data_IF_639831635036
#
_entry.id   IF_639831635036
#
_cell.length_a   1.000
_cell.length_b   1.000
_cell.length_c   1.000
_cell.angle_alpha   90.00
_cell.angle_beta   90.00
_cell.angle_gamma   90.00
#
_symmetry.space_group_name_H-M   'P 1'
#
loop_
_entity.id
_entity.type
_entity.pdbx_description
1 polymer ?
#
# COMPACT_ATOMS: atom_id res chain seq x y z
N UNK A 1 9.92 7.05 20.70
CA UNK A 1 10.95 5.33 20.38
C UNK A 1 10.04 6.04 18.66
N UNK A 2 11.31 5.70 18.01
CA UNK A 2 10.49 5.82 16.60
C UNK A 2 9.71 5.27 16.17
N UNK A 3 8.19 5.24 15.57
CA UNK A 3 7.59 4.23 15.53
C UNK A 3 7.50 3.62 13.96
N UNK A 4 7.65 2.61 14.02
CA UNK A 4 8.38 1.57 12.96
C UNK A 4 7.06 1.16 12.47
N UNK A 5 6.82 1.23 10.45
CA UNK A 5 5.74 0.45 10.17
C UNK A 5 5.89 -1.05 10.71
N UNK A 6 4.52 -1.80 10.03
CA UNK A 6 4.31 -3.41 10.62
C UNK A 6 5.23 -3.90 9.83
N UNK A 7 5.76 -5.15 9.87
CA UNK A 7 6.64 -6.35 9.25
C UNK A 7 6.23 -6.42 7.87
N UNK A 8 5.18 -6.48 7.72
CA UNK A 8 4.95 -6.49 5.80
C UNK A 8 4.81 -4.84 5.42
N UNK A 9 4.88 -3.73 5.79
CA UNK A 9 4.52 -2.82 5.63
C UNK A 9 6.00 -2.01 5.27
N UNK A 10 7.05 -2.72 5.56
CA UNK A 10 8.80 -2.30 5.27
C UNK A 10 8.94 -2.94 3.88
N UNK A 11 9.43 -1.69 3.04
CA UNK A 11 9.38 -2.69 1.94
C UNK A 11 11.15 -2.30 1.55
N UNK A 12 12.28 -3.10 1.85
CA UNK A 12 13.42 -2.92 1.11
C UNK A 12 13.43 -3.22 -0.41
N UNK A 13 12.67 -4.30 -0.56
CA UNK A 13 12.84 -4.77 -1.69
C UNK A 13 11.35 -5.54 -2.50
N UNK A 14 11.22 -5.29 -3.83
CA UNK A 14 9.93 -5.76 -4.42
C UNK A 14 8.89 -7.24 -3.40
N UNK A 15 7.66 -6.94 -3.14
CA UNK A 15 7.41 -7.96 -2.49
C UNK A 15 7.11 -9.07 -4.41
N UNK A 16 7.21 -10.76 -3.73
CA UNK A 16 6.77 -11.64 -4.35
C UNK A 16 5.57 -11.31 -5.11
N UNK A 17 5.24 -11.58 -6.46
CA UNK A 17 3.96 -11.85 -6.86
C UNK A 17 3.40 -12.98 -6.39
N UNK A 18 2.21 -13.07 -6.58
CA UNK A 18 1.25 -14.13 -6.43
C UNK A 18 1.33 -14.97 -7.23
N UNK A 19 1.79 -15.06 -8.57
CA UNK A 19 1.97 -15.79 -9.31
C UNK A 19 3.24 -14.88 -10.60
N UNK A 20 4.72 -15.97 -11.26
CA UNK A 20 5.21 -14.93 -12.04
C UNK A 20 4.79 -14.88 -13.34
N UNK A 21 3.98 -15.80 -13.68
CA UNK A 21 3.49 -16.10 -14.80
C UNK A 21 2.25 -14.86 -14.89
N UNK A 22 1.48 -14.66 -14.05
CA UNK A 22 0.75 -13.21 -14.13
C UNK A 22 1.16 -11.80 -14.27
N UNK A 23 2.34 -11.47 -13.60
CA UNK A 23 3.06 -10.46 -13.25
C UNK A 23 3.58 -9.66 -14.40
N UNK A 24 3.35 -8.25 -15.09
CA UNK A 24 4.10 -7.90 -16.34
C UNK A 24 5.47 -7.47 -15.77
N UNK A 25 5.44 -7.09 -14.09
CA UNK A 25 7.01 -7.10 -13.54
C UNK A 25 8.26 -7.71 -13.57
N UNK A 26 8.98 -7.74 -14.21
CA UNK A 26 10.27 -8.45 -14.42
C UNK A 26 11.50 -8.77 -13.30
N UNK A 27 11.24 -6.43 -13.06
CA UNK A 27 12.03 -6.18 -11.82
C UNK A 27 11.86 -6.69 -10.47
N UNK A 28 12.27 -6.85 -9.27
CA UNK A 28 12.29 -7.16 -8.30
C UNK A 28 12.71 -6.28 -7.30
N UNK A 29 13.19 -5.10 -7.64
CA UNK A 29 14.02 -4.25 -6.76
C UNK A 29 13.39 -2.56 -7.39
N UNK A 30 13.96 -1.41 -6.51
CA UNK A 30 13.57 -0.66 -6.83
C UNK A 30 15.04 0.04 -7.99
N UNK A 31 14.73 0.76 -8.73
CA UNK A 31 16.01 1.75 -9.48
C UNK A 31 17.00 2.32 -8.79
N UNK A 32 18.48 1.90 -9.02
CA UNK A 32 19.55 2.61 -8.54
C UNK A 32 19.19 4.10 -7.73
N UNK A 33 19.10 4.69 -8.89
CA UNK A 33 18.84 6.48 -8.74
C UNK A 33 17.65 6.29 -6.92
N UNK A 34 16.43 5.84 -7.48
CA UNK A 34 15.54 5.40 -6.23
C UNK A 34 16.48 4.97 -4.75
N UNK A 35 17.04 4.26 -4.73
CA UNK A 35 17.33 3.76 -3.55
C UNK A 35 19.08 4.89 -3.20
N UNK A 36 19.68 5.12 -3.89
CA UNK A 36 20.00 6.25 -3.82
C UNK A 36 19.80 7.44 -3.07
N UNK A 37 18.56 7.96 -3.84
CA UNK A 37 18.10 9.18 -3.14
C UNK A 37 17.58 8.81 -1.97
N UNK A 38 16.85 7.83 -1.45
CA UNK A 38 16.38 7.45 0.11
C UNK A 38 17.59 7.00 0.45
N UNK A 39 18.79 6.66 0.50
CA UNK A 39 19.56 6.24 1.19
C UNK A 39 20.73 7.92 1.83
N UNK A 40 20.54 8.96 0.95
CA UNK A 40 20.78 10.32 1.51
C UNK A 40 20.04 10.72 1.83
N UNK A 41 18.61 10.42 1.85
CA UNK A 41 17.36 11.16 2.91
C UNK A 41 17.52 12.88 2.51
N UNK A 42 17.34 12.33 0.62
CA UNK A 42 17.49 13.84 -0.24
C UNK A 42 15.46 13.83 -0.18
N UNK A 43 15.16 12.60 0.30
CA UNK A 43 13.61 12.58 0.19
C UNK A 43 12.62 12.91 1.21
N UNK A 44 11.69 14.12 1.00
CA UNK A 44 10.63 14.00 2.35
C UNK A 44 9.10 13.75 1.16
N UNK A 45 8.80 12.54 1.29
CA UNK A 45 7.52 11.82 1.03
C UNK A 45 6.84 11.70 1.86
N UNK A 46 5.87 12.23 2.14
CA UNK A 46 4.96 12.32 3.62
C UNK A 46 3.61 11.24 3.25
N UNK A 47 3.13 11.35 2.22
CA UNK A 47 1.57 11.02 1.99
C UNK A 47 1.65 9.96 0.34
N UNK A 48 1.01 9.26 0.18
CA UNK A 48 0.27 8.56 -1.03
C UNK A 48 -0.90 8.15 -1.13
N UNK A 49 -1.88 8.52 -2.11
CA UNK A 49 -2.87 8.69 -2.43
C UNK A 49 -3.16 7.56 -3.48
N UNK A 50 -4.24 6.48 -3.02
CA UNK A 50 -4.78 5.83 -4.00
C UNK A 50 -6.94 5.86 -3.79
N UNK A 51 -7.18 5.56 -5.14
CA UNK A 51 -8.78 6.04 -5.24
C UNK A 51 -8.92 4.67 -6.14
N UNK A 52 -9.89 3.80 -4.92
CA UNK A 52 -10.34 2.12 -6.08
C UNK A 52 -11.64 2.69 -6.23
N UNK A 53 -12.09 2.70 -7.42
CA UNK A 53 -12.81 2.84 -8.53
C UNK A 53 -13.69 1.63 -9.25
N UNK A 54 -15.00 1.59 -9.19
CA UNK A 54 -15.75 0.70 -9.70
C UNK A 54 -17.35 0.64 -8.94
N UNK A 55 -17.96 0.05 -9.64
CA UNK A 55 -19.57 -0.28 -9.64
C UNK A 55 -19.81 -0.79 -8.21
N UNK A 56 -21.20 -0.35 -7.64
CA UNK A 56 -21.45 -1.27 -6.47
C UNK A 56 -21.58 -2.31 -6.28
N UNK A 57 -21.28 -2.71 -5.26
CA UNK A 57 -21.16 -3.68 -4.84
C UNK A 57 -20.10 -4.96 -5.33
N UNK A 58 -19.07 -4.39 -6.56
CA UNK A 58 -18.00 -5.15 -6.93
C UNK A 58 -16.58 -5.78 -5.71
N UNK A 59 -16.61 -4.91 -4.55
CA UNK A 59 -15.86 -5.38 -3.11
C UNK A 59 -14.97 -4.33 -2.98
N UNK A 60 -15.08 -3.52 -3.12
CA UNK A 60 -13.97 -2.24 -3.52
C UNK A 60 -13.74 -2.20 -1.60
N UNK A 61 -14.64 -1.78 -0.91
CA UNK A 61 -14.36 -1.84 0.41
C UNK A 61 -14.46 -3.13 0.96
N UNK A 62 -14.14 -4.16 0.56
CA UNK A 62 -13.75 -5.46 1.04
C UNK A 62 -12.20 -5.97 0.68
N UNK A 63 -12.04 -5.21 -0.72
CA UNK A 63 -10.47 -5.04 -0.77
C UNK A 63 -9.75 -4.16 -0.10
N UNK A 64 -10.27 -2.85 0.37
CA UNK A 64 -9.21 -1.91 1.16
C UNK A 64 -9.49 -2.80 2.52
N UNK A 65 -10.14 -3.21 3.22
CA UNK A 65 -10.01 -3.90 4.29
C UNK A 65 -9.21 -5.47 4.59
N UNK A 66 -9.22 -5.86 3.75
CA UNK A 66 -8.65 -7.00 3.90
C UNK A 66 -7.04 -6.80 3.61
N UNK A 67 -6.94 -5.35 2.76
CA UNK A 67 -5.89 -4.96 2.69
C UNK A 67 -5.01 -4.54 4.00
N UNK A 68 -5.78 -3.57 4.84
CA UNK A 68 -5.55 -2.64 5.95
C UNK A 68 -5.49 -3.82 7.29
N UNK A 69 -6.43 -4.11 7.59
CA UNK A 69 -6.95 -5.06 8.50
C UNK A 69 -6.95 -6.55 8.49
N UNK A 70 -6.66 -7.15 7.64
CA UNK A 70 -6.93 -8.12 6.87
C UNK A 70 -7.96 -8.78 7.21
N UNK A 71 -9.15 -8.25 7.18
CA UNK A 71 -10.08 -9.05 7.68
C UNK A 71 -10.74 -9.11 6.43
N UNK A 72 -11.96 -10.41 6.31
CA UNK A 72 -12.91 -10.33 5.37
C UNK A 72 -14.62 -10.77 6.13
N UNK A 73 -15.12 -9.83 6.20
CA UNK A 73 -16.85 -10.31 6.20
C UNK A 73 -17.84 -9.80 5.53
N UNK A 74 -18.55 -10.98 5.49
CA UNK A 74 -19.98 -11.24 4.83
C UNK A 74 -21.17 -9.95 4.98
N UNK A 75 -21.10 -9.39 6.14
CA UNK A 75 -21.57 -8.18 6.60
C UNK A 75 -21.09 -7.21 5.74
N UNK A 76 -22.17 -7.06 4.83
CA UNK A 76 -21.71 -6.32 3.72
C UNK A 76 -22.60 -4.65 4.33
N UNK A 77 -22.04 -3.87 4.69
CA UNK A 77 -21.99 -2.48 5.27
C UNK A 77 -21.98 -1.63 3.53
N UNK A 78 -22.69 -1.07 2.95
CA UNK A 78 -22.34 -0.21 2.37
C UNK A 78 -21.70 1.04 1.99
N UNK A 79 -20.70 1.58 1.95
CA UNK A 79 -19.85 3.05 1.75
C UNK A 79 -20.77 3.48 1.91
N UNK A 80 -21.30 4.34 2.90
CA UNK A 80 -21.92 5.74 2.43
C UNK A 80 -21.30 6.75 2.27
N UNK A 81 -20.78 7.23 1.28
CA UNK A 81 -20.40 8.78 0.17
C UNK A 81 -18.98 8.37 0.11
N UNK A 82 -17.73 8.50 1.06
CA UNK A 82 -16.20 8.53 0.58
C UNK A 82 -15.88 7.57 1.81
N UNK A 83 -15.06 6.50 1.95
CA UNK A 83 -14.63 5.71 3.03
C UNK A 83 -13.02 6.09 3.02
N UNK A 84 -12.28 6.01 3.98
CA UNK A 84 -10.58 6.12 3.67
C UNK A 84 -10.04 5.79 4.70
N UNK A 85 -8.97 4.16 4.47
CA UNK A 85 -8.16 3.90 5.11
C UNK A 85 -6.53 4.75 5.12
N UNK A 86 -5.72 4.45 6.19
CA UNK A 86 -4.42 5.51 6.08
C UNK A 86 -3.06 4.16 6.55
N UNK A 87 -2.13 3.81 6.34
CA UNK A 87 -1.78 3.11 6.57
C UNK A 87 -0.02 3.12 6.65
N UNK A 88 0.69 2.91 7.39
CA UNK A 88 1.97 3.66 7.47
C UNK A 88 2.95 2.45 6.93
N UNK A 89 3.79 2.89 5.80
CA UNK A 89 4.89 2.15 5.03
C UNK A 89 6.11 2.80 5.35
N UNK A 90 6.85 1.81 5.42
CA UNK A 90 8.30 2.06 5.54
C UNK A 90 9.27 1.83 4.23
N UNK A 91 9.48 3.08 3.36
CA UNK A 91 10.13 2.10 2.23
C UNK A 91 11.49 2.59 1.89
N UNK A 92 12.17 1.41 1.99
CA UNK A 92 14.10 2.14 1.96
C UNK A 92 14.17 2.42 3.10
N UNK A 93 13.61 2.54 4.22
CA UNK A 93 13.85 3.80 5.42
C UNK A 93 12.93 4.72 5.57
N UNK A 94 12.35 5.13 4.50
CA UNK A 94 11.60 6.24 4.59
C UNK A 94 9.90 6.19 4.93
N UNK A 95 9.69 6.89 5.68
CA UNK A 95 8.40 6.91 6.41
C UNK A 95 7.30 8.02 5.38
N UNK A 96 6.34 6.70 5.01
CA UNK A 96 5.16 6.95 4.41
C UNK A 96 4.13 6.86 4.54
N UNK A 97 2.93 7.64 4.54
CA UNK A 97 1.38 7.42 4.55
C UNK A 97 0.27 7.14 3.61
N UNK A 98 -0.28 5.57 3.53
CA UNK A 98 -0.64 5.62 2.25
C UNK A 98 -2.20 5.22 2.61
N UNK A 99 -3.21 6.49 2.00
CA UNK A 99 -4.51 6.83 2.06
C UNK A 99 -4.99 5.89 0.65
N UNK A 100 -5.72 4.84 0.85
CA UNK A 100 -6.76 4.26 0.40
C UNK A 100 -8.38 4.79 0.53
N UNK A 101 -8.61 5.09 -0.39
CA UNK A 101 -10.39 5.62 -0.64
C UNK A 101 -10.93 4.82 -1.61
N UNK A 102 -12.76 4.45 -1.33
CA UNK A 102 -13.49 3.90 -2.02
C UNK A 102 -14.44 4.85 -2.45
#
# INVERSE_FOLDING_TARGET
>A
MIEVARNDRQIENWPSPYSSDMTEYRERDFQSLVRHSCKTKRVTLKIAKAIVIGDVSVGKSSLVNRFCHKIFDNNYKATIGVDFEVERFDILGVPFHFQMSV
#
